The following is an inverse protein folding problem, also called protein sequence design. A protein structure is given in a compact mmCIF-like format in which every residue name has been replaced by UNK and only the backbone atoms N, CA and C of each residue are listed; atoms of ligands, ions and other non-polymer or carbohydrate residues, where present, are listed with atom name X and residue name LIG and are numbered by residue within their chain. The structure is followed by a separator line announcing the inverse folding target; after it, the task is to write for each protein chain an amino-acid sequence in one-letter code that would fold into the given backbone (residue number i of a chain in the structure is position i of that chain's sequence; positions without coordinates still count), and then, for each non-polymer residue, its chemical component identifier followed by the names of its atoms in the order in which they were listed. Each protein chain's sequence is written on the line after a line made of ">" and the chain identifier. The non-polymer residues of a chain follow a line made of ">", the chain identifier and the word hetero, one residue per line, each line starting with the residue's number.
data_IF_193822207412
#
_entry.id   IF_193822207412
#
_cell.length_a   1.000
_cell.length_b   1.000
_cell.length_c   1.000
_cell.angle_alpha   90.00
_cell.angle_beta   90.00
_cell.angle_gamma   90.00
#
_symmetry.space_group_name_H-M   'P 1'
#
loop_
_entity.id
_entity.type
_entity.pdbx_description
1 polymer ?
#
# COMPACT_ATOMS: atom_id res chain seq x y z
N UNK A 1 10.24 -4.71 7.08
CA UNK A 1 9.10 -3.82 6.29
C UNK A 1 9.26 -3.68 5.12
N UNK A 2 8.01 -3.27 4.38
CA UNK A 2 8.13 -2.84 3.19
C UNK A 2 8.87 -1.70 2.83
N UNK A 3 9.23 -0.60 3.82
CA UNK A 3 10.66 0.36 3.23
C UNK A 3 12.02 -0.26 2.57
N UNK A 4 12.13 -1.47 3.57
CA UNK A 4 13.22 -1.84 3.23
C UNK A 4 13.21 -2.81 1.77
N UNK A 5 12.29 -3.43 1.63
CA UNK A 5 11.72 -4.29 0.06
C UNK A 5 11.78 -2.77 -1.01
N UNK A 6 11.49 -1.85 -0.70
CA UNK A 6 11.46 -0.48 -1.77
C UNK A 6 12.83 -0.18 -2.15
N UNK A 7 13.89 -0.53 -0.84
CA UNK A 7 15.11 0.34 -1.25
C UNK A 7 15.97 -0.93 -1.63
N UNK A 8 16.09 -1.83 -1.16
CA UNK A 8 16.04 -3.07 -2.35
C UNK A 8 16.03 -3.19 -3.68
N UNK A 9 14.82 -2.79 -4.13
CA UNK A 9 14.01 -3.07 -5.37
C UNK A 9 14.98 -1.80 -6.54
N UNK A 10 15.14 -0.63 -5.86
CA UNK A 10 15.50 0.67 -6.22
C UNK A 10 17.30 0.19 -6.38
N UNK A 11 17.79 0.16 -5.77
CA UNK A 11 19.11 -0.10 -6.05
C UNK A 11 19.57 -2.01 -7.07
N UNK A 12 18.25 -2.65 -6.74
CA UNK A 12 18.51 -3.86 -8.25
C UNK A 12 17.81 -3.20 -9.40
N UNK A 13 17.79 -2.23 -9.41
CA UNK A 13 16.93 -1.04 -10.49
C UNK A 13 18.61 -0.43 -11.23
N UNK A 14 19.54 0.41 -9.85
CA UNK A 14 20.42 0.77 -10.46
C UNK A 14 21.58 -0.11 -10.73
N UNK A 15 21.65 -1.35 -10.37
CA UNK A 15 22.78 -2.30 -10.91
C UNK A 15 22.21 -2.77 -11.97
N UNK A 16 20.24 -2.83 -12.86
CA UNK A 16 20.30 -3.18 -13.83
C UNK A 16 20.58 -2.04 -14.68
N UNK A 17 20.64 -0.99 -14.37
CA UNK A 17 20.61 0.29 -15.09
C UNK A 17 22.56 0.39 -15.80
N UNK A 18 23.48 0.15 -15.03
CA UNK A 18 24.72 -0.26 -14.59
C UNK A 18 25.09 -1.24 -15.77
N UNK A 19 24.51 -2.12 -15.74
CA UNK A 19 24.79 -3.50 -16.21
C UNK A 19 24.06 -3.40 -17.67
N UNK A 20 23.36 -2.50 -17.98
CA UNK A 20 22.88 -2.19 -19.32
C UNK A 20 23.76 -0.79 -19.86
N UNK A 21 24.07 -0.02 -19.77
CA UNK A 21 25.05 0.76 -19.79
C UNK A 21 26.04 1.25 -19.72
N UNK A 22 26.98 -0.47 -19.25
CA UNK A 22 28.18 -0.49 -18.76
C UNK A 22 29.13 0.84 -18.03
N UNK A 23 28.16 2.01 -17.38
CA UNK A 23 28.43 2.72 -16.94
C UNK A 23 29.24 2.58 -15.53
N UNK A 24 30.17 3.03 -14.76
CA UNK A 24 30.36 3.06 -13.48
C UNK A 24 29.87 4.13 -12.89
N UNK A 25 28.54 3.92 -12.05
CA UNK A 25 27.97 5.00 -11.17
C UNK A 25 28.51 5.43 -10.01
N UNK A 26 28.95 6.63 -10.05
CA UNK A 26 29.62 7.03 -8.37
C UNK A 26 28.73 8.28 -8.16
N UNK A 27 29.11 8.96 -6.65
CA UNK A 27 27.64 10.05 -6.60
C UNK A 27 27.91 11.11 -7.24
N UNK A 28 29.10 11.84 -7.99
CA UNK A 28 29.85 12.75 -8.48
C UNK A 28 29.34 12.62 -10.11
N UNK A 29 28.67 11.27 -10.55
CA UNK A 29 27.90 11.35 -11.63
C UNK A 29 26.30 10.95 -11.48
N UNK A 30 26.15 11.40 -10.58
CA UNK A 30 24.10 10.94 -10.15
C UNK A 30 23.83 12.85 -10.58
N UNK A 31 24.10 13.44 -11.98
CA UNK A 31 23.91 14.59 -12.30
C UNK A 31 22.12 14.32 -13.31
N UNK A 32 22.09 15.00 -14.00
CA UNK A 32 20.63 15.57 -14.68
C UNK A 32 20.52 14.43 -15.88
N UNK A 33 21.76 14.42 -16.70
CA UNK A 33 22.38 13.45 -17.50
C UNK A 33 21.85 11.78 -17.26
N UNK A 34 22.59 11.39 -16.11
CA UNK A 34 21.97 10.28 -15.19
C UNK A 34 20.58 10.42 -14.77
N UNK A 35 20.30 11.29 -14.32
CA UNK A 35 18.51 11.02 -14.09
C UNK A 35 17.49 10.99 -15.26
N UNK A 36 17.95 11.61 -16.50
CA UNK A 36 17.03 11.84 -17.82
C UNK A 36 17.17 9.88 -18.03
N UNK A 37 18.21 9.54 -18.07
CA UNK A 37 18.62 8.30 -19.10
C UNK A 37 18.21 7.21 -17.83
N UNK A 38 17.61 7.19 -16.30
CA UNK A 38 17.40 6.25 -15.32
C UNK A 38 15.96 6.39 -15.55
N UNK A 39 15.39 7.56 -15.63
CA UNK A 39 14.07 7.40 -16.16
C UNK A 39 13.34 7.00 -17.10
N UNK A 40 14.27 7.33 -18.17
CA UNK A 40 13.99 6.63 -19.64
C UNK A 40 14.19 5.04 -18.92
N UNK A 41 14.88 4.31 -18.84
CA UNK A 41 15.41 3.56 -18.51
C UNK A 41 13.97 2.23 -17.66
N UNK A 42 13.60 3.38 -16.91
CA UNK A 42 12.82 2.57 -16.01
C UNK A 42 11.48 3.01 -16.37
N UNK A 43 11.18 3.67 -17.56
CA UNK A 43 10.08 3.86 -18.66
C UNK A 43 9.99 2.29 -19.44
N UNK A 44 10.79 2.28 -20.24
CA UNK A 44 11.07 1.74 -20.91
C UNK A 44 11.01 0.58 -20.45
N UNK A 45 10.84 -0.74 -19.35
CA UNK A 45 10.99 -1.18 -18.57
C UNK A 45 9.00 -1.54 -18.17
N UNK A 46 8.56 -0.34 -18.99
CA UNK A 46 7.14 -0.62 -18.63
C UNK A 46 6.78 0.24 -16.80
N UNK A 47 7.52 0.83 -15.82
CA UNK A 47 7.21 1.20 -14.73
C UNK A 47 6.33 2.25 -15.22
N UNK A 48 5.34 2.27 -14.32
CA UNK A 48 3.96 3.68 -14.40
C UNK A 48 4.90 5.02 -13.52
N UNK A 49 4.79 6.04 -14.18
CA UNK A 49 5.20 7.51 -13.49
C UNK A 49 5.18 7.24 -12.15
N UNK A 50 4.19 6.63 -11.30
CA UNK A 50 4.52 7.08 -9.77
C UNK A 50 5.53 6.04 -9.47
N UNK A 51 5.91 4.87 -9.93
CA UNK A 51 7.12 3.66 -9.46
C UNK A 51 8.14 4.53 -9.31
N UNK A 52 8.19 5.05 -11.03
CA UNK A 52 9.53 5.86 -11.43
C UNK A 52 9.56 6.92 -10.01
N UNK A 53 9.08 7.43 -10.05
CA UNK A 53 8.76 8.64 -8.81
C UNK A 53 9.34 7.95 -7.59
N UNK A 54 8.96 6.72 -7.40
CA UNK A 54 8.99 6.24 -5.80
C UNK A 54 10.67 5.79 -6.40
N UNK A 55 11.48 5.14 -7.43
CA UNK A 55 12.64 4.87 -7.25
C UNK A 55 13.21 6.35 -7.20
N UNK A 56 13.30 7.23 -7.97
CA UNK A 56 14.06 8.72 -8.02
C UNK A 56 13.84 9.19 -6.71
N UNK A 57 12.56 9.08 -5.31
CA UNK A 57 12.55 9.25 -4.03
C UNK A 57 13.74 8.40 -3.19
N UNK A 58 13.45 7.14 -3.51
CA UNK A 58 14.65 6.26 -2.62
C UNK A 58 16.27 7.13 -3.47
N UNK A 59 16.48 7.06 -4.42
CA UNK A 59 17.82 7.59 -4.91
C UNK A 59 18.03 9.00 -4.57
N UNK A 60 16.90 9.87 -4.43
CA UNK A 60 17.60 10.98 -3.02
C UNK A 60 17.75 11.15 -2.15
N UNK A 61 16.72 9.70 -1.26
CA UNK A 61 17.25 9.66 -0.07
C UNK A 61 18.73 9.36 0.46
N UNK A 62 19.20 8.01 -0.25
CA UNK A 62 20.50 7.63 -0.48
C UNK A 62 21.79 8.80 -0.72
N UNK A 63 21.55 9.69 -1.51
CA UNK A 63 22.55 10.70 -1.90
C UNK A 63 21.98 11.69 -0.65
N UNK A 64 20.84 12.11 -0.36
CA UNK A 64 21.25 12.85 1.02
C UNK A 64 21.65 12.58 2.13
N UNK A 65 21.73 11.12 2.61
CA UNK A 65 22.21 10.40 3.75
C UNK A 65 23.49 10.22 3.84
N UNK A 66 24.36 9.81 2.10
CA UNK A 66 25.39 9.69 1.57
C UNK A 66 26.20 11.17 2.12
N UNK A 67 25.21 12.44 1.52
CA UNK A 67 25.89 13.85 1.51
C UNK A 67 26.16 14.27 3.19
N UNK A 68 25.44 14.03 4.13
CA UNK A 68 25.29 13.82 5.20
C UNK A 68 26.14 13.64 5.96
N UNK A 69 26.81 12.39 5.56
CA UNK A 69 27.79 11.33 6.05
C UNK A 69 29.55 12.05 5.54
N UNK A 70 29.25 12.82 4.75
CA UNK A 70 30.28 13.68 3.96
C UNK A 70 31.06 12.54 3.17
N UNK A 71 30.51 11.83 2.29
CA UNK A 71 30.64 10.78 1.13
C UNK A 71 30.74 11.12 -0.11
N UNK A 72 30.30 12.42 -0.33
CA UNK A 72 30.59 13.27 -1.57
C UNK A 72 29.68 14.81 -1.28
N UNK A 73 29.83 15.53 -2.63
CA UNK A 73 29.67 16.76 -2.53
C UNK A 73 28.73 17.35 -3.37
N UNK A 74 28.01 16.09 -4.23
CA UNK A 74 27.35 16.60 -5.19
C UNK A 74 26.21 17.09 -4.58
N UNK A 75 25.48 18.67 -5.61
CA UNK A 75 24.01 18.81 -5.16
C UNK A 75 23.48 18.29 -6.39
N UNK A 76 23.73 17.81 -7.48
CA UNK A 76 22.55 17.86 -8.35
C UNK A 76 21.55 17.05 -8.11
N UNK A 77 21.25 16.15 -7.50
CA UNK A 77 20.22 15.59 -6.66
C UNK A 77 19.01 16.35 -6.41
N UNK A 78 19.23 17.68 -5.65
CA UNK A 78 18.42 18.52 -5.12
C UNK A 78 17.80 19.61 -6.35
N UNK A 79 18.23 19.59 -6.93
CA UNK A 79 17.66 20.65 -8.25
C UNK A 79 16.01 20.43 -8.85
N UNK A 80 15.97 21.48 -8.87
CA UNK A 80 14.41 21.25 -9.31
C UNK A 80 14.06 20.08 -10.60
N UNK A 81 14.65 20.54 -11.33
CA UNK A 81 14.78 19.47 -12.39
C UNK A 81 14.76 17.69 -12.24
N UNK A 82 15.47 17.66 -11.45
CA UNK A 82 15.85 15.95 -10.57
C UNK A 82 14.20 15.95 -9.69
N UNK A 83 13.61 15.85 -10.44
CA UNK A 83 12.05 15.94 -10.12
C UNK A 83 11.48 14.34 -9.83
N UNK A 84 10.28 14.17 -9.26
CA UNK A 84 9.95 12.86 -8.75
C UNK A 84 9.08 13.19 -10.15
N UNK A 85 8.86 11.94 -10.78
CA UNK A 85 7.47 11.97 -11.48
C UNK A 85 6.56 11.12 -10.78
N UNK A 86 5.19 12.09 -11.53
CA UNK A 86 4.01 11.68 -10.63
C UNK A 86 3.08 11.63 -11.46
N UNK A 87 1.75 10.96 -11.61
CA UNK A 87 0.94 10.65 -12.08
C UNK A 87 -0.12 10.67 -11.15
N UNK A 88 -1.37 12.02 -11.80
CA UNK A 88 -2.68 11.49 -10.31
C UNK A 88 -3.50 10.16 -11.07
N UNK A 89 -3.87 9.58 -10.32
CA UNK A 89 -5.12 8.24 -10.15
C UNK A 89 -5.76 8.85 -9.90
N UNK A 90 -6.66 8.25 -10.51
CA UNK A 90 -8.45 8.25 -10.14
C UNK A 90 -8.60 7.22 -9.42
N UNK A 91 -8.96 6.95 -7.99
CA UNK A 91 -9.74 6.30 -6.84
C UNK A 91 -10.90 5.99 -7.47
N UNK A 92 -11.22 4.21 -7.55
CA UNK A 92 -12.63 4.40 -7.29
C UNK A 92 -13.15 3.81 -5.83
N UNK A 93 -14.44 4.59 -5.71
CA UNK A 93 -14.75 4.64 -4.32
C UNK A 93 -16.67 3.76 -4.58
N UNK A 94 -16.70 2.85 -4.00
CA UNK A 94 -18.09 2.23 -3.79
C UNK A 94 -19.25 3.51 -2.84
N UNK A 95 -20.36 4.01 -3.13
CA UNK A 95 -21.57 4.39 -2.67
C UNK A 95 -22.36 3.82 -1.36
N UNK A 96 -22.94 4.10 -1.15
CA UNK A 96 -23.88 3.15 0.37
C UNK A 96 -24.62 2.31 -0.36
N UNK A 97 -25.05 2.51 -1.75
CA UNK A 97 -25.98 1.71 -2.54
C UNK A 97 -25.57 0.26 -3.66
N UNK A 98 -24.35 0.83 -3.89
CA UNK A 98 -23.20 -0.12 -4.09
C UNK A 98 -23.05 -1.22 -3.30
N UNK A 99 -22.55 -0.74 -1.58
CA UNK A 99 -22.03 -1.42 -0.66
C UNK A 99 -23.65 -2.40 -0.16
N UNK A 100 -24.71 -1.95 -0.32
CA UNK A 100 -25.82 -3.03 -0.11
C UNK A 100 -26.53 -3.88 -1.10
N UNK A 101 -25.91 -3.36 -2.41
CA UNK A 101 -26.01 -4.34 -3.53
C UNK A 101 -24.81 -5.39 -3.48
N UNK A 102 -23.95 -5.23 -3.02
CA UNK A 102 -22.48 -6.16 -2.58
C UNK A 102 -22.95 -7.16 -1.42
N UNK A 103 -23.32 -6.49 -0.43
CA UNK A 103 -24.13 -7.56 1.00
C UNK A 103 -25.32 -8.06 0.10
N UNK A 104 -26.15 -7.89 -0.62
CA UNK A 104 -27.14 -8.53 -1.14
C UNK A 104 -27.32 -9.62 -2.05
N UNK A 105 -25.62 -9.85 -2.27
CA UNK A 105 -25.35 -10.81 -3.76
C UNK A 105 -25.55 -12.10 -3.02
N UNK A 106 -26.09 -13.07 -3.65
CA UNK A 106 -26.34 -14.37 -3.46
C UNK A 106 -24.72 -14.93 -3.68
N UNK A 107 -23.93 -15.40 -2.48
CA UNK A 107 -22.98 -16.09 -2.58
C UNK A 107 -22.93 -17.55 -2.17
N UNK A 108 -24.10 -18.30 -1.85
CA UNK A 108 -24.38 -19.65 -1.07
C UNK A 108 -23.62 -20.42 -2.14
N UNK A 109 -23.82 -20.31 -3.39
CA UNK A 109 -22.82 -21.51 -3.84
C UNK A 109 -21.17 -21.70 -4.06
N UNK A 110 -20.64 -20.60 -3.60
CA UNK A 110 -19.38 -19.86 -3.56
C UNK A 110 -18.98 -19.10 -1.77
N UNK A 111 -18.42 -20.43 -1.29
CA UNK A 111 -18.63 -19.57 0.27
C UNK A 111 -17.21 -19.30 0.68
N UNK A 112 -16.20 -19.48 -0.47
CA UNK A 112 -14.86 -18.67 -0.67
C UNK A 112 -15.59 -17.19 -0.55
N UNK A 113 -15.86 -16.67 -1.49
CA UNK A 113 -16.40 -15.75 -1.92
C UNK A 113 -16.99 -14.77 -0.88
N UNK A 114 -17.85 -15.34 -0.48
CA UNK A 114 -19.10 -15.04 0.49
C UNK A 114 -18.79 -14.73 2.18
N UNK A 115 -17.64 -15.22 2.25
CA UNK A 115 -16.67 -15.00 3.52
C UNK A 115 -15.67 -13.85 3.10
N UNK A 116 -14.98 -13.64 1.38
CA UNK A 116 -14.19 -12.54 1.33
C UNK A 116 -15.24 -11.14 1.45
N UNK A 117 -16.51 -11.17 0.25
CA UNK A 117 -17.52 -10.24 0.62
C UNK A 117 -17.50 -9.81 1.61
N UNK A 118 -17.98 -10.72 3.11
CA UNK A 118 -18.25 -9.91 4.38
C UNK A 118 -17.44 -9.60 4.79
N UNK A 119 -15.97 -9.64 4.73
CA UNK A 119 -14.55 -9.36 5.07
C UNK A 119 -14.34 -7.76 4.82
N UNK A 120 -14.72 -7.68 3.20
CA UNK A 120 -14.63 -6.69 2.37
C UNK A 120 -15.56 -5.38 2.85
N UNK A 121 -16.71 -6.08 3.06
CA UNK A 121 -17.92 -5.30 3.66
C UNK A 121 -17.73 -4.54 5.37
N UNK A 122 -16.97 -5.14 6.07
CA UNK A 122 -16.36 -5.12 7.35
C UNK A 122 -15.67 -4.13 7.12
N UNK A 123 -14.53 -4.42 6.37
CA UNK A 123 -13.31 -3.22 5.75
C UNK A 123 -13.91 -1.94 5.14
N UNK A 124 -14.86 -1.65 4.58
CA UNK A 124 -15.60 -0.62 4.24
C UNK A 124 -16.19 0.25 5.16
N UNK A 125 -17.19 -0.26 6.23
CA UNK A 125 -17.79 0.29 7.14
C UNK A 125 -17.04 0.35 8.68
N UNK A 126 -15.58 -0.17 8.53
CA UNK A 126 -14.78 0.67 9.39
C UNK A 126 -13.58 0.98 9.32
N UNK A 127 -13.41 1.16 7.89
CA UNK A 127 -11.95 1.83 7.48
C UNK A 127 -10.50 1.15 8.03
N UNK A 128 -10.77 0.48 8.56
CA UNK A 128 -9.70 -0.50 9.02
C UNK A 128 -8.36 -1.30 7.67
N UNK A 129 -7.72 -0.77 8.03
CA UNK A 129 -6.92 -2.02 7.25
C UNK A 129 -6.52 -3.09 6.90
N UNK A 130 -6.51 -4.03 6.33
CA UNK A 130 -6.12 -5.37 6.00
C UNK A 130 -5.57 -5.59 7.21
N UNK A 131 -4.37 -5.65 7.68
CA UNK A 131 -3.63 -5.84 8.61
C UNK A 131 -4.18 -5.81 10.33
N UNK A 132 -5.08 -4.77 10.23
CA UNK A 132 -5.98 -4.25 11.56
C UNK A 132 -7.08 -4.90 11.08
N UNK A 133 -7.29 -5.42 10.78
CA UNK A 133 -8.90 -6.06 10.09
C UNK A 133 -8.79 -7.78 10.27
N UNK A 134 -7.81 -7.95 9.82
CA UNK A 134 -7.09 -9.55 9.97
C UNK A 134 -6.77 -9.65 11.19
N UNK A 135 -6.87 -9.23 12.30
CA UNK A 135 -6.42 -9.30 13.98
C UNK A 135 -7.87 -8.75 14.64
N UNK A 136 -8.74 -8.40 14.02
CA UNK A 136 -9.73 -8.17 14.90
C UNK A 136 -10.97 -9.33 15.13
N UNK A 137 -11.13 -9.52 16.33
CA UNK A 137 -11.39 -10.61 17.05
C UNK A 137 -13.00 -10.03 17.60
N UNK A 138 -13.92 -11.08 18.02
CA UNK A 138 -14.88 -10.71 19.15
C UNK A 138 -15.17 -9.86 20.48
N UNK A 139 -13.49 -10.01 20.96
CA UNK A 139 -12.87 -9.31 22.17
C UNK A 139 -12.55 -8.06 21.67
N UNK A 140 -13.04 -7.20 20.80
CA UNK A 140 -12.60 -5.79 20.55
C UNK A 140 -14.16 -5.21 20.05
N UNK A 141 -15.41 -6.18 20.13
CA UNK A 141 -16.55 -5.82 20.09
C UNK A 141 -17.63 -5.72 21.44
N UNK A 142 -17.89 -4.35 21.85
CA UNK A 142 -18.64 -3.92 22.66
C UNK A 142 -20.13 -4.37 22.26
N UNK A 143 -20.71 -4.82 21.94
CA UNK A 143 -22.19 -4.87 21.88
C UNK A 143 -23.36 -3.94 22.68
N UNK A 144 -22.72 -3.85 23.85
CA UNK A 144 -23.48 -2.93 24.96
C UNK A 144 -23.31 -1.23 24.20
N UNK A 145 -22.04 -1.03 24.22
CA UNK A 145 -21.55 0.57 23.47
C UNK A 145 -21.98 0.64 22.52
N UNK A 146 -22.11 -0.10 21.77
CA UNK A 146 -22.30 -0.24 19.49
C UNK A 146 -21.23 0.26 19.46
N UNK A 147 -19.79 -0.27 19.59
CA UNK A 147 -18.40 -0.21 19.14
C UNK A 147 -17.38 -1.02 19.13
N UNK A 148 -16.62 -1.06 17.81
CA UNK A 148 -15.31 -1.70 17.79
C UNK A 148 -14.13 -0.79 18.39
N UNK A 149 -13.31 -1.76 19.42
CA UNK A 149 -12.13 -1.34 19.78
C UNK A 149 -10.87 -1.30 19.41
N UNK A 150 -9.95 -1.07 18.75
CA UNK A 150 -9.18 -1.84 18.80
C UNK A 150 -7.62 -1.36 18.50
N UNK A 151 -6.39 -1.74 18.49
CA UNK A 151 -4.91 -0.97 18.62
C UNK A 151 -4.37 -1.58 17.38
N UNK A 152 -4.08 -0.26 16.16
CA UNK A 152 -3.80 -0.43 14.80
C UNK A 152 -2.16 -1.03 14.95
N UNK A 153 -2.07 -1.61 13.96
CA UNK A 153 -0.65 -2.61 14.21
C UNK A 153 0.65 -1.68 13.49
N UNK A 154 0.43 -0.42 12.69
CA UNK A 154 1.26 0.67 12.28
C UNK A 154 1.57 1.45 12.82
N UNK A 155 0.59 2.01 13.58
CA UNK A 155 0.90 3.28 14.50
C UNK A 155 0.48 2.98 16.54
N UNK A 156 0.09 1.68 16.61
CA UNK A 156 -0.12 1.61 17.98
C UNK A 156 -1.04 2.50 18.85
N UNK A 157 -1.86 3.20 18.03
CA UNK A 157 -3.06 3.98 18.46
C UNK A 157 -4.20 2.94 18.94
N UNK A 158 -5.17 3.58 20.30
CA UNK A 158 -6.21 2.23 19.89
C UNK A 158 -7.32 3.35 19.34
N UNK A 159 -7.98 2.95 18.39
CA UNK A 159 -9.40 3.76 17.88
C UNK A 159 -10.80 2.62 18.28
N UNK A 160 -11.76 3.81 18.41
CA UNK A 160 -12.94 3.26 18.85
C UNK A 160 -13.66 3.64 17.15
N UNK A 161 -14.58 2.88 16.84
CA UNK A 161 -15.11 2.95 15.53
C UNK A 161 -16.55 2.12 16.09
N UNK A 162 -17.94 3.00 15.36
CA UNK A 162 -19.11 2.60 15.71
C UNK A 162 -19.47 1.46 15.13
N UNK A 163 -20.43 0.38 15.56
CA UNK A 163 -20.14 -0.66 15.24
C UNK A 163 -21.87 -0.52 13.73
N UNK A 164 -21.39 -0.69 13.03
CA UNK A 164 -22.43 -0.82 11.28
C UNK A 164 -23.48 -1.71 11.47
N UNK A 165 -24.62 -1.38 11.11
CA UNK A 165 -25.80 -2.13 11.09
C UNK A 165 -25.33 -3.64 10.26
N UNK A 166 -24.83 -3.27 8.98
CA UNK A 166 -24.08 -4.69 8.32
C UNK A 166 -23.12 -5.34 8.86
N UNK A 167 -22.64 -4.74 9.57
CA UNK A 167 -21.03 -5.25 10.31
C UNK A 167 -21.75 -6.20 11.26
N UNK A 168 -22.90 -5.90 12.13
CA UNK A 168 -23.45 -6.66 13.01
C UNK A 168 -24.84 -7.63 12.21
N UNK A 169 -24.90 -7.64 11.66
CA UNK A 169 -25.84 -8.23 10.42
C UNK A 169 -24.90 -9.53 10.36
N UNK A 170 -23.57 -9.20 9.80
CA UNK A 170 -22.59 -10.00 9.17
C UNK A 170 -21.98 -11.05 10.33
N UNK A 171 -21.90 -10.42 11.29
CA UNK A 171 -21.20 -11.00 12.48
C UNK A 171 -22.45 -12.16 13.26
N UNK A 172 -23.81 -11.70 13.33
CA UNK A 172 -24.99 -13.27 13.49
C UNK A 172 -24.64 -14.19 13.09
N UNK A 173 -24.23 -13.76 11.10
CA UNK A 173 -24.11 -15.39 10.08
C UNK A 173 -22.75 -15.99 10.84
N UNK A 174 -21.96 -15.64 11.30
CA UNK A 174 -20.59 -16.38 12.11
C UNK A 174 -20.53 -16.13 13.69
N UNK A 175 -21.89 -16.59 14.38
CA UNK A 175 -21.84 -17.24 16.10
C UNK A 175 -21.08 -15.37 16.67
N UNK A 176 -21.24 -14.44 16.09
CA UNK A 176 -20.65 -13.06 16.74
C UNK A 176 -18.71 -13.54 16.84
N UNK A 177 -18.41 -14.62 15.73
CA UNK A 177 -16.85 -14.17 15.29
C UNK A 177 -17.00 -13.17 13.86
N UNK A 178 -15.67 -13.39 13.50
CA UNK A 178 -15.49 -12.61 11.96
C UNK A 178 -15.45 -13.70 11.10
N UNK A 179 -15.22 -13.60 9.79
CA UNK A 179 -14.72 -14.73 8.75
C UNK A 179 -13.79 -14.47 8.56
N UNK A 180 -12.82 -15.91 8.87
CA UNK A 180 -11.40 -15.94 8.80
C UNK A 180 -11.35 -15.82 7.03
N UNK A 181 -10.62 -14.96 6.69
CA UNK A 181 -10.24 -14.41 5.21
C UNK A 181 -8.92 -15.04 5.01
N UNK A 182 -8.66 -14.68 3.24
CA UNK A 182 -7.49 -15.41 2.64
C UNK A 182 -6.27 -14.54 3.20
N UNK A 183 -5.11 -14.69 2.74
CA UNK A 183 -3.87 -13.79 2.81
C UNK A 183 -4.22 -12.37 2.16
N UNK A 184 -3.31 -11.48 2.36
CA UNK A 184 -3.77 -10.09 1.82
C UNK A 184 -3.79 -10.32 0.57
N UNK A 185 -3.11 -11.13 -0.31
CA UNK A 185 -3.12 -10.94 -1.78
C UNK A 185 -3.95 -11.83 -2.44
N UNK A 186 -4.20 -12.80 -1.94
CA UNK A 186 -5.32 -13.66 -2.17
C UNK A 186 -7.01 -12.63 -2.08
N UNK A 187 -6.98 -12.05 -1.05
CA UNK A 187 -7.90 -10.75 -0.50
C UNK A 187 -7.91 -10.28 -1.79
N UNK A 188 -7.43 -9.18 -2.36
CA UNK A 188 -6.97 -8.54 -3.47
C UNK A 188 -7.69 -8.79 -4.70
N UNK A 189 -7.09 -10.37 -4.83
CA UNK A 189 -7.65 -10.96 -6.05
C UNK A 189 -9.00 -11.37 -6.36
N UNK A 190 -9.50 -11.39 -4.92
CA UNK A 190 -11.65 -11.66 -4.98
C UNK A 190 -11.75 -10.54 -5.33
N UNK A 191 -11.62 -9.58 -5.16
CA UNK A 191 -12.09 -8.23 -5.10
C UNK A 191 -12.02 -7.43 -6.25
#
# INVERSE_FOLDING_TARGET
>A
PNTVKGYKQTAREIEGYIALTGKRLQFENVDLDFYLSFVEYLTNKGYSPNTVGARIKDLKMFMNEAYERNLHTNMDFKKKRFSKPKEETYSVYLNSDELKKIYKCDLSDEPRLDRVRDLFLIGCCTGLRFSDLSLLSSDNIDNVESVITIKTVETGRTVVIPLHAIVRQILQNYDNELPRGPSNQKFNDYI
#
